data_IF_138002090417
#
_entry.id   IF_138002090417
#
_cell.length_a   1.000
_cell.length_b   1.000
_cell.length_c   1.000
_cell.angle_alpha   90.00
_cell.angle_beta   90.00
_cell.angle_gamma   90.00
#
_symmetry.space_group_name_H-M   'P 1'
#
loop_
_entity.id
_entity.type
_entity.pdbx_description
1 polymer ?
#
# COMPACT_ATOMS: atom_id res chain seq x y z
N UNK A 1 -16.27 -28.36 -15.32
CA UNK A 1 -17.45 -27.37 -15.14
C UNK A 1 -17.45 -27.04 -13.89
N UNK A 2 -18.21 -27.27 -12.69
CA UNK A 2 -18.10 -27.03 -11.31
C UNK A 2 -17.01 -26.59 -10.32
N UNK A 3 -16.00 -26.99 -10.82
CA UNK A 3 -14.38 -26.45 -10.24
C UNK A 3 -14.17 -25.03 -11.35
N UNK A 4 -14.36 -25.28 -12.35
CA UNK A 4 -13.67 -23.69 -13.55
C UNK A 4 -14.72 -22.67 -12.65
N UNK A 5 -16.34 -22.73 -12.58
CA UNK A 5 -17.07 -22.21 -12.02
C UNK A 5 -16.93 -21.79 -10.31
N UNK A 6 -16.11 -22.57 -9.32
CA UNK A 6 -15.85 -22.45 -7.97
C UNK A 6 -14.13 -21.36 -8.38
N UNK A 7 -13.57 -21.75 -9.04
CA UNK A 7 -12.39 -20.73 -9.45
C UNK A 7 -12.59 -19.19 -10.15
N UNK A 8 -13.41 -19.30 -10.91
CA UNK A 8 -14.52 -17.85 -11.33
C UNK A 8 -15.00 -17.54 -9.88
N UNK A 9 -15.67 -17.78 -9.37
CA UNK A 9 -16.54 -16.98 -8.22
C UNK A 9 -15.35 -16.57 -7.34
N UNK A 10 -14.51 -17.23 -6.67
CA UNK A 10 -13.17 -17.22 -5.95
C UNK A 10 -12.78 -15.91 -6.62
N UNK A 11 -12.57 -15.33 -7.58
CA UNK A 11 -12.02 -14.64 -8.23
C UNK A 11 -12.77 -13.23 -8.04
N UNK A 12 -13.37 -13.41 -8.23
CA UNK A 12 -14.87 -12.48 -8.45
C UNK A 12 -14.96 -11.71 -6.99
N UNK A 13 -15.05 -12.89 -5.69
CA UNK A 13 -15.06 -12.82 -4.67
C UNK A 13 -13.77 -11.84 -4.37
N UNK A 14 -12.58 -12.11 -4.25
CA UNK A 14 -11.31 -11.36 -4.29
C UNK A 14 -11.20 -9.99 -4.63
N UNK A 15 -11.79 -9.55 -5.92
CA UNK A 15 -11.93 -8.56 -6.54
C UNK A 15 -13.01 -7.93 -5.70
N UNK A 16 -13.58 -7.92 -5.20
CA UNK A 16 -14.63 -7.39 -4.51
C UNK A 16 -14.01 -7.04 -3.22
N UNK A 17 -13.36 -7.59 -2.74
CA UNK A 17 -12.60 -7.27 -1.35
C UNK A 17 -11.42 -6.56 -1.65
N UNK A 18 -10.51 -6.53 -2.95
CA UNK A 18 -9.59 -5.77 -3.35
C UNK A 18 -10.12 -4.37 -3.37
N UNK A 19 -11.03 -4.31 -4.29
CA UNK A 19 -11.96 -2.89 -4.54
C UNK A 19 -12.48 -2.18 -3.53
N UNK A 20 -12.80 -2.74 -2.44
CA UNK A 20 -12.90 -2.40 -0.91
C UNK A 20 -12.11 -1.78 0.27
N UNK A 21 -11.18 -2.40 -0.46
CA UNK A 21 -9.95 -2.43 1.07
C UNK A 21 -9.01 -1.10 0.38
N UNK A 22 -9.08 -1.24 -1.13
CA UNK A 22 -8.52 0.08 -1.80
C UNK A 22 -9.18 1.66 -2.36
N UNK A 23 -10.90 1.45 -1.58
CA UNK A 23 -11.45 2.99 -1.63
C UNK A 23 -11.42 2.79 -0.11
N UNK A 24 -10.92 1.91 0.71
CA UNK A 24 -10.66 2.31 2.38
C UNK A 24 -9.15 3.15 2.09
N UNK A 25 -8.51 2.78 1.38
CA UNK A 25 -6.62 3.33 1.58
C UNK A 25 -7.08 4.81 0.34
N UNK A 26 -7.87 5.21 -0.43
CA UNK A 26 -8.25 6.30 -0.88
C UNK A 26 -8.89 7.20 0.45
N UNK A 27 -9.59 6.64 1.03
CA UNK A 27 -10.41 7.61 2.52
C UNK A 27 -9.21 7.91 3.46
N UNK A 28 -8.10 7.16 3.81
CA UNK A 28 -6.79 7.00 4.37
C UNK A 28 -5.57 8.50 4.03
N UNK A 29 -5.64 8.14 2.59
CA UNK A 29 -5.18 8.91 1.37
C UNK A 29 -5.42 10.62 1.75
N UNK A 30 -6.88 10.97 2.08
CA UNK A 30 -7.39 12.85 2.42
C UNK A 30 -7.11 12.93 3.54
N UNK A 31 -6.27 11.79 4.68
CA UNK A 31 -5.90 12.32 5.75
C UNK A 31 -4.08 12.90 5.80
N UNK A 32 -3.60 12.62 4.79
CA UNK A 32 -2.43 13.12 4.43
C UNK A 32 -2.34 14.77 4.59
N UNK A 33 -1.26 15.24 4.94
CA UNK A 33 -1.07 16.94 5.22
C UNK A 33 -0.56 17.24 4.14
N UNK A 34 0.17 16.08 3.04
CA UNK A 34 1.27 16.64 1.91
C UNK A 34 -0.01 17.09 0.97
N UNK A 35 0.45 18.03 0.17
CA UNK A 35 0.28 18.97 -0.87
C UNK A 35 0.66 18.56 -2.34
N UNK A 36 1.84 17.65 -2.42
CA UNK A 36 2.24 17.35 -3.65
C UNK A 36 1.38 16.10 -4.25
N UNK A 37 1.16 15.08 -3.39
CA UNK A 37 0.76 13.83 -2.93
C UNK A 37 0.28 13.22 -1.99
N UNK A 38 -1.31 12.80 -2.07
CA UNK A 38 -1.37 11.73 -1.15
C UNK A 38 -2.12 10.84 -1.18
N UNK A 39 -1.06 9.45 -0.28
CA UNK A 39 -1.46 8.18 -0.54
C UNK A 39 -1.78 7.82 0.47
N UNK A 40 -2.90 6.66 0.23
CA UNK A 40 -2.93 5.53 1.34
C UNK A 40 -2.42 4.43 1.16
N UNK A 41 -2.80 3.44 2.45
CA UNK A 41 -2.24 2.71 2.92
C UNK A 41 -3.33 1.51 3.65
N UNK A 42 -3.52 0.11 2.90
CA UNK A 42 -3.69 -0.59 4.05
C UNK A 42 -3.41 -2.28 4.15
N UNK A 43 -3.41 -2.53 5.34
CA UNK A 43 -2.76 -4.27 5.17
C UNK A 43 -3.51 -5.27 5.74
N UNK A 44 -3.42 -5.96 4.58
CA UNK A 44 -4.40 -7.33 5.16
C UNK A 44 -4.22 -8.21 4.96
N UNK A 45 -4.08 -9.41 6.10
CA UNK A 45 -4.36 -10.66 6.62
C UNK A 45 -5.08 -11.76 7.00
N UNK A 46 -5.54 -12.79 6.18
CA UNK A 46 -6.33 -13.11 6.65
C UNK A 46 -7.94 -12.05 6.45
N UNK A 47 -7.81 -11.63 5.60
CA UNK A 47 -9.41 -11.01 5.67
C UNK A 47 -9.34 -10.20 6.91
N UNK A 48 -8.26 -9.81 7.68
CA UNK A 48 -8.35 -8.67 8.68
C UNK A 48 -7.79 -8.14 8.51
N UNK A 49 -7.79 -6.50 8.66
CA UNK A 49 -7.06 -5.35 8.47
C UNK A 49 -6.61 -5.43 9.53
N UNK A 50 -4.69 -5.17 9.43
CA UNK A 50 -4.13 -5.46 10.61
C UNK A 50 -3.46 -4.00 10.61
N UNK A 51 -3.38 -3.06 9.15
CA UNK A 51 -2.53 -1.94 9.58
C UNK A 51 -3.28 -0.31 8.74
N UNK A 52 -2.96 0.16 8.71
CA UNK A 52 -3.26 1.42 7.82
C UNK A 52 -2.24 2.32 7.59
N UNK A 53 -2.11 3.31 6.93
CA UNK A 53 -1.15 4.28 6.63
C UNK A 53 -1.30 5.69 5.52
N UNK A 54 -0.72 6.39 6.13
CA UNK A 54 -0.72 7.52 4.75
C UNK A 54 0.05 8.44 5.02
N UNK A 55 1.11 8.99 4.20
CA UNK A 55 2.22 9.70 3.67
C UNK A 55 2.14 11.23 4.19
N UNK A 56 3.18 10.99 5.69
CA UNK A 56 3.48 12.09 6.31
C UNK A 56 4.44 12.82 6.76
N UNK A 57 4.91 13.54 7.42
CA UNK A 57 5.76 14.09 8.33
C UNK A 57 5.91 13.13 9.62
N UNK A 58 7.07 12.72 10.53
CA UNK A 58 7.29 11.85 11.55
C UNK A 58 6.23 12.11 12.88
N UNK A 59 6.02 11.73 13.88
CA UNK A 59 4.89 11.81 14.83
C UNK A 59 5.40 13.10 15.65
N UNK A 60 5.32 13.64 15.88
CA UNK A 60 5.70 14.94 16.65
C UNK A 60 6.09 16.11 15.99
N UNK A 61 6.49 16.02 15.08
CA UNK A 61 6.78 17.39 13.60
C UNK A 61 5.61 17.91 13.13
N UNK A 62 5.49 19.08 12.43
CA UNK A 62 4.76 20.00 11.72
C UNK A 62 4.32 19.46 10.95
N UNK A 63 3.06 19.33 10.57
CA UNK A 63 2.11 19.00 9.47
C UNK A 63 3.09 19.63 7.67
N UNK A 64 4.07 19.59 8.05
CA UNK A 64 4.35 20.43 6.73
C UNK A 64 5.46 19.30 5.62
N UNK A 65 4.59 18.70 5.32
CA UNK A 65 5.11 17.44 4.10
C UNK A 65 6.73 18.61 3.22
N UNK A 66 6.14 19.49 2.19
CA UNK A 66 7.37 19.86 1.45
C UNK A 66 7.80 21.25 1.41
N UNK A 67 8.81 21.79 1.66
CA UNK A 67 9.74 22.82 1.53
C UNK A 67 9.31 24.24 1.22
N UNK A 68 9.84 25.43 1.43
CA UNK A 68 9.81 26.48 0.85
C UNK A 68 9.60 26.83 -0.83
N UNK A 69 10.09 25.79 -1.48
CA UNK A 69 10.30 25.50 -3.07
C UNK A 69 9.52 24.66 -3.06
N UNK A 70 8.62 23.64 -2.60
CA UNK A 70 7.93 22.80 -2.94
C UNK A 70 8.18 21.47 -3.35
N UNK A 71 9.50 21.30 -2.54
CA UNK A 71 9.82 20.00 -2.43
C UNK A 71 9.54 19.20 -0.87
N UNK A 72 9.25 17.75 -0.76
CA UNK A 72 8.96 16.62 -0.65
C UNK A 72 10.14 16.61 0.70
N UNK A 73 10.23 17.01 1.64
CA UNK A 73 11.03 17.11 2.98
C UNK A 73 11.43 15.44 3.20
N UNK A 74 13.22 15.47 3.24
CA UNK A 74 13.48 14.11 3.12
C UNK A 74 13.30 13.41 4.19
N UNK A 75 12.55 13.64 5.71
CA UNK A 75 11.66 13.14 6.76
C UNK A 75 10.61 12.74 6.42
N UNK A 76 9.99 12.91 4.68
CA UNK A 76 8.70 12.11 5.00
C UNK A 76 8.68 10.69 5.18
N UNK A 77 7.39 10.25 5.88
CA UNK A 77 7.48 8.79 5.62
C UNK A 77 6.46 8.32 4.75
N UNK A 78 6.22 7.37 3.43
CA UNK A 78 5.35 7.36 2.55
C UNK A 78 4.36 6.16 3.43
N UNK A 79 3.39 6.28 2.78
CA UNK A 79 1.86 5.63 3.25
C UNK A 79 2.53 4.02 3.76
N UNK A 80 2.78 3.15 3.04
CA UNK A 80 3.49 1.75 2.97
C UNK A 80 4.49 1.78 3.92
N UNK A 81 5.29 2.78 4.49
CA UNK A 81 6.59 2.59 5.41
C UNK A 81 5.57 2.67 6.71
N UNK A 82 5.02 3.57 6.33
CA UNK A 82 3.78 4.37 7.57
C UNK A 82 3.22 2.96 8.65
N UNK A 83 2.23 2.33 7.52
CA UNK A 83 1.86 1.30 7.47
C UNK A 83 2.12 -0.07 8.51
N UNK A 84 3.54 -0.20 7.48
CA UNK A 84 4.86 -1.62 7.77
C UNK A 84 5.19 -1.07 9.49
N UNK A 85 5.49 -0.45 9.44
CA UNK A 85 6.15 0.48 10.95
C UNK A 85 5.12 0.21 12.21
N UNK A 86 3.63 0.49 11.84
CA UNK A 86 2.56 0.59 13.03
C UNK A 86 2.55 -0.82 13.09
N UNK A 87 2.93 -2.00 12.41
CA UNK A 87 2.49 -3.50 12.34
C UNK A 87 3.52 -3.82 13.12
N UNK A 88 5.14 -3.03 12.78
CA UNK A 88 6.28 -3.26 13.73
C UNK A 88 6.14 -2.95 15.10
N UNK A 89 5.24 -2.02 15.48
CA UNK A 89 5.08 -1.57 17.26
C UNK A 89 3.63 -2.46 17.55
N UNK A 90 3.17 -3.69 16.54
CA UNK A 90 2.27 -4.15 17.31
C UNK A 90 2.31 -5.94 17.78
N UNK A 91 1.56 -6.67 18.22
CA UNK A 91 2.26 -8.12 17.97
C UNK A 91 1.87 -8.72 16.54
N UNK A 92 1.32 -8.01 15.68
CA UNK A 92 0.81 -8.47 14.57
C UNK A 92 2.42 -8.67 13.60
N UNK A 93 2.36 -9.39 12.58
CA UNK A 93 3.13 -9.50 11.40
C UNK A 93 3.14 -9.19 10.18
N UNK A 94 3.40 -8.33 9.45
CA UNK A 94 3.38 -8.68 7.73
C UNK A 94 3.21 -10.10 7.02
N UNK A 95 3.97 -10.76 7.57
CA UNK A 95 4.35 -12.41 6.81
C UNK A 95 3.16 -12.65 6.01
N UNK A 96 3.18 -12.53 5.27
CA UNK A 96 1.89 -13.18 4.39
C UNK A 96 0.83 -12.92 4.36
N UNK A 97 0.86 -11.30 4.38
CA UNK A 97 -0.33 -10.40 3.95
C UNK A 97 0.17 -9.62 2.68
N UNK A 98 -1.06 -8.49 2.47
CA UNK A 98 -1.50 -8.07 1.68
C UNK A 98 -1.79 -6.26 1.39
N UNK A 99 -0.82 -6.01 1.19
CA UNK A 99 -0.85 -4.24 0.80
C UNK A 99 -1.63 -4.04 -0.16
N UNK A 100 -2.19 -2.55 -0.01
CA UNK A 100 -3.43 -2.23 -1.08
C UNK A 100 -2.90 -0.86 -0.78
N UNK A 101 -2.66 -0.01 -1.90
CA UNK A 101 -1.83 1.29 -2.08
C UNK A 101 -2.96 2.17 -3.32
N UNK A 102 -2.81 3.14 -3.30
CA UNK A 102 -3.51 4.40 -3.50
C UNK A 102 -2.68 4.66 -5.27
N UNK A 103 -1.50 4.38 -4.79
CA UNK A 103 -0.35 4.66 -5.73
C UNK A 103 1.13 3.60 -5.59
N UNK A 104 1.32 3.36 -6.51
CA UNK A 104 2.57 2.19 -6.90
C UNK A 104 3.61 2.21 -5.38
N UNK A 105 4.48 1.43 -5.50
CA UNK A 105 5.47 2.11 -4.51
C UNK A 105 6.83 2.48 -5.25
N UNK A 106 7.46 3.21 -4.62
CA UNK A 106 9.03 3.52 -5.03
C UNK A 106 9.88 2.66 -5.11
N UNK A 107 11.07 2.36 -5.47
CA UNK A 107 12.16 1.75 -5.17
C UNK A 107 12.47 1.17 -4.05
N UNK A 108 12.21 2.28 -3.17
CA UNK A 108 13.27 2.25 -1.73
C UNK A 108 12.01 1.70 -0.60
N UNK A 109 10.30 1.74 -1.15
CA UNK A 109 9.58 1.19 -0.23
C UNK A 109 9.67 -0.06 -0.26
N UNK A 110 9.51 -0.72 -2.15
CA UNK A 110 9.55 -1.90 -2.55
C UNK A 110 9.96 -2.82 -1.40
N UNK A 111 11.74 -2.25 -1.05
CA UNK A 111 12.30 -3.15 -0.61
C UNK A 111 11.40 -3.85 0.63
N UNK A 112 11.53 -2.50 1.58
CA UNK A 112 10.94 -2.55 2.75
C UNK A 112 9.69 -3.80 2.58
N UNK A 113 8.92 -3.34 1.46
CA UNK A 113 7.54 -4.58 1.35
C UNK A 113 8.03 -6.07 1.55
N UNK A 114 9.12 -6.12 0.52
CA UNK A 114 9.71 -7.45 0.27
C UNK A 114 10.05 -7.91 1.71
N UNK A 115 10.90 -7.25 2.04
CA UNK A 115 11.76 -7.56 3.84
C UNK A 115 10.92 -7.73 4.43
N UNK A 116 9.67 -7.20 4.59
CA UNK A 116 8.72 -7.21 5.56
C UNK A 116 7.55 -8.37 5.58
N UNK A 117 7.91 -9.27 4.19
CA UNK A 117 7.29 -11.09 4.31
C UNK A 117 5.93 -10.58 3.59
N UNK A 118 5.23 -9.21 2.98
CA UNK A 118 3.90 -9.05 2.58
C UNK A 118 4.38 -9.76 1.38
N UNK A 119 3.52 -10.17 0.58
CA UNK A 119 3.32 -11.53 -0.42
C UNK A 119 2.43 -10.78 -1.52
N UNK A 120 1.46 -10.29 -1.16
CA UNK A 120 0.63 -9.62 -2.74
C UNK A 120 0.63 -8.27 -2.36
N UNK A 121 0.33 -7.18 -3.43
CA UNK A 121 0.39 -5.90 -3.85
C UNK A 121 -0.39 -5.44 -4.49
N UNK A 122 -1.60 -4.56 -4.08
CA UNK A 122 -3.01 -3.95 -4.72
C UNK A 122 -3.09 -2.62 -4.97
N UNK A 123 -2.89 -2.65 -6.45
CA UNK A 123 -2.58 -0.77 -6.15
C UNK A 123 -3.76 -0.13 -7.13
N UNK A 124 -3.86 1.17 -7.21
CA UNK A 124 -4.73 1.91 -7.96
C UNK A 124 -4.00 2.49 -9.14
N UNK A 125 -2.94 3.41 -8.94
CA UNK A 125 -2.54 4.42 -10.21
C UNK A 125 -0.79 3.90 -9.95
N UNK A 126 -0.18 3.70 -11.29
CA UNK A 126 0.97 3.53 -11.17
C UNK A 126 1.64 4.88 -11.36
N UNK A 127 3.05 4.82 -10.80
CA UNK A 127 4.11 5.54 -10.72
C UNK A 127 4.69 5.73 -11.52
N UNK A 128 5.36 7.01 -11.88
CA UNK A 128 6.33 6.90 -13.70
C UNK A 128 7.20 5.85 -13.28
N UNK A 129 8.55 5.87 -12.04
CA UNK A 129 9.24 4.88 -12.08
C UNK A 129 8.50 3.71 -11.42
N UNK A 130 8.56 2.46 -12.40
CA UNK A 130 7.86 0.95 -12.27
C UNK A 130 9.28 0.24 -11.83
N UNK A 131 10.77 0.90 -11.49
CA UNK A 131 11.49 -0.11 -10.84
C UNK A 131 11.03 -0.87 -9.61
N UNK A 132 10.53 -0.19 -8.75
CA UNK A 132 9.91 -0.63 -6.85
C UNK A 132 8.86 -2.11 -8.10
N UNK A 133 8.12 -1.93 -8.87
CA UNK A 133 6.77 -2.69 -9.01
C UNK A 133 7.60 -4.24 -10.17
N UNK A 134 8.99 -4.01 -10.83
CA UNK A 134 9.93 -4.82 -11.84
C UNK A 134 10.64 -5.59 -10.13
N UNK A 135 10.94 -4.62 -9.26
CA UNK A 135 11.55 -5.58 -8.44
C UNK A 135 10.92 -6.58 -7.50
N UNK A 136 9.60 -6.12 -7.27
CA UNK A 136 8.93 -6.83 -6.38
C UNK A 136 8.49 -8.10 -6.68
N UNK A 137 8.07 -7.84 -8.27
CA UNK A 137 7.60 -8.97 -9.01
C UNK A 137 8.65 -10.20 -9.51
N UNK A 138 10.29 -9.99 -9.56
CA UNK A 138 11.30 -10.69 -9.39
C UNK A 138 11.50 -11.42 -8.62
N UNK A 139 11.13 -10.34 -7.23
CA UNK A 139 10.95 -10.80 -5.50
C UNK A 139 10.19 -11.87 -5.43
N UNK A 140 8.92 -12.50 -6.03
CA UNK A 140 8.10 -13.45 -6.16
C UNK A 140 6.80 -12.48 -5.44
N UNK A 141 6.90 -10.95 -5.20
CA UNK A 141 5.18 -10.54 -5.04
C UNK A 141 4.21 -10.77 -6.04
N UNK A 142 3.47 -10.85 -5.89
CA UNK A 142 2.11 -10.79 -6.32
C UNK A 142 1.66 -9.57 -6.86
N UNK A 143 1.34 -9.16 -7.78
CA UNK A 143 0.96 -7.79 -8.01
C UNK A 143 -0.08 -7.54 -8.81
N UNK A 144 -1.17 -6.85 -8.72
CA UNK A 144 -2.47 -6.48 -9.38
C UNK A 144 -2.57 -5.03 -9.33
N UNK A 145 -3.23 -4.59 -10.29
CA UNK A 145 -3.77 -3.62 -10.44
C UNK A 145 -4.83 -3.26 -10.90
N UNK A 146 -5.90 -2.35 -10.24
CA UNK A 146 -6.97 -1.83 -10.46
C UNK A 146 -7.39 -0.74 -10.44
N UNK A 147 -7.73 0.26 -11.83
CA UNK A 147 -7.52 1.36 -12.08
C UNK A 147 -9.37 1.71 -11.61
N UNK A 148 -9.78 0.70 -12.04
CA UNK A 148 -11.40 1.17 -11.62
C UNK A 148 -12.27 0.49 -10.73
N UNK A 149 -12.73 1.13 -9.59
CA UNK A 149 -13.07 0.76 -8.44
C UNK A 149 -14.84 0.74 -8.31
#
# INVERSE_FOLDING_TARGET
MKLQEKISDKKKKQERFDKAYLRMALEWAKLSHCKRKQVGAIIVKGRMIISDGFNGTPTGFENCCEDEEGKTQWYVLHAEANAILKVANSTNSCEGATLYLTLSPCKECSKLIHQSGIKRLVYIQGYKDSSGLQFLEKAGVEIVQIENL
#
